data_IF_385600385551
#
_entry.id   IF_385600385551
#
_cell.length_a   1.000
_cell.length_b   1.000
_cell.length_c   1.000
_cell.angle_alpha   90.00
_cell.angle_beta   90.00
_cell.angle_gamma   90.00
#
_symmetry.space_group_name_H-M   'P 1'
#
loop_
_entity.id
_entity.type
_entity.pdbx_description
1 polymer ?
#
# COMPACT_ATOMS: atom_id res chain seq x y z
N UNK A 1 6.61 18.10 -48.25
CA UNK A 1 7.20 17.76 -47.47
C UNK A 1 7.68 19.39 -46.90
N UNK A 2 7.25 20.20 -46.08
CA UNK A 2 7.77 21.24 -45.77
C UNK A 2 9.07 21.30 -45.08
N UNK A 3 9.87 21.72 -45.07
CA UNK A 3 11.64 22.13 -45.05
C UNK A 3 11.33 22.45 -43.72
N UNK A 4 12.58 22.03 -42.43
CA UNK A 4 12.46 22.25 -41.26
C UNK A 4 12.93 23.49 -41.13
N UNK A 5 12.60 24.80 -40.69
CA UNK A 5 13.17 26.01 -40.81
C UNK A 5 14.63 26.10 -40.07
N UNK A 6 15.36 26.54 -40.70
CA UNK A 6 17.18 26.90 -40.21
C UNK A 6 17.19 26.59 -38.68
N UNK A 7 16.26 27.40 -38.28
CA UNK A 7 16.65 28.03 -36.98
C UNK A 7 16.21 26.64 -36.07
N UNK A 8 14.85 25.83 -36.18
CA UNK A 8 14.54 24.31 -35.92
C UNK A 8 15.66 23.61 -35.70
N UNK A 9 16.44 23.46 -36.82
CA UNK A 9 17.47 22.62 -37.75
C UNK A 9 18.41 22.52 -36.53
N UNK A 10 18.53 23.81 -35.93
CA UNK A 10 20.23 24.44 -35.67
C UNK A 10 19.90 24.10 -33.92
N UNK A 11 18.96 24.14 -33.22
CA UNK A 11 17.83 23.68 -31.82
C UNK A 11 18.26 22.70 -31.87
N UNK A 12 17.69 21.69 -32.75
CA UNK A 12 17.64 20.14 -33.04
C UNK A 12 19.11 19.78 -32.95
N UNK A 13 20.17 20.63 -33.82
CA UNK A 13 21.91 19.88 -33.40
C UNK A 13 22.64 20.25 -32.19
N UNK A 14 22.08 21.56 -31.32
CA UNK A 14 22.04 21.17 -30.31
C UNK A 14 21.37 20.72 -29.18
N UNK A 15 20.19 20.32 -29.23
CA UNK A 15 19.53 19.14 -28.15
C UNK A 15 20.67 17.71 -28.87
N UNK A 16 20.90 17.58 -29.53
CA UNK A 16 21.41 16.20 -29.98
C UNK A 16 22.85 16.32 -29.69
N UNK A 17 23.50 17.35 -29.94
CA UNK A 17 24.90 17.49 -28.83
C UNK A 17 25.22 17.21 -27.58
N UNK A 18 24.35 18.30 -27.20
CA UNK A 18 23.76 18.30 -25.48
C UNK A 18 24.05 16.62 -25.07
N UNK A 19 23.06 16.12 -25.88
CA UNK A 19 22.51 14.51 -25.34
C UNK A 19 23.91 13.50 -25.85
N UNK A 20 24.61 13.72 -26.66
CA UNK A 20 25.89 13.50 -27.13
C UNK A 20 27.43 13.92 -25.68
N UNK A 21 26.91 15.00 -25.47
CA UNK A 21 27.30 15.04 -24.04
C UNK A 21 27.60 14.89 -23.18
N UNK A 22 26.45 14.55 -22.39
CA UNK A 22 25.58 13.84 -21.32
C UNK A 22 25.99 12.21 -21.52
N UNK A 23 26.08 11.39 -22.92
CA UNK A 23 26.54 10.26 -23.12
C UNK A 23 27.97 9.72 -21.75
N UNK A 24 28.82 10.43 -21.75
CA UNK A 24 29.51 9.64 -20.81
C UNK A 24 29.27 9.97 -19.34
N UNK A 25 28.64 11.19 -19.06
CA UNK A 25 28.64 10.86 -17.38
C UNK A 25 27.45 9.80 -17.03
N UNK A 26 26.32 9.49 -17.83
CA UNK A 26 25.34 8.55 -18.12
C UNK A 26 26.36 6.94 -17.79
N UNK A 27 27.32 7.02 -18.93
CA UNK A 27 28.32 5.67 -18.93
C UNK A 27 29.04 5.76 -17.54
N UNK A 28 29.46 6.69 -16.69
CA UNK A 28 30.15 7.36 -15.52
C UNK A 28 29.52 6.62 -14.41
N UNK A 29 27.87 7.27 -14.17
CA UNK A 29 27.09 6.93 -13.00
C UNK A 29 26.51 5.77 -13.20
N UNK A 30 26.75 4.92 -14.16
CA UNK A 30 26.22 3.49 -14.69
C UNK A 30 27.47 3.09 -13.96
N UNK A 31 28.34 3.13 -14.05
CA UNK A 31 29.86 2.40 -13.78
C UNK A 31 30.06 2.59 -12.24
N UNK A 32 29.65 4.06 -11.85
CA UNK A 32 29.65 4.13 -10.34
C UNK A 32 28.83 3.53 -9.72
N UNK A 33 27.51 3.38 -10.06
CA UNK A 33 26.36 2.44 -9.18
C UNK A 33 26.78 0.90 -9.36
N UNK A 34 27.85 0.65 -10.43
CA UNK A 34 28.48 -0.40 -9.87
C UNK A 34 29.37 -0.63 -9.40
N UNK A 35 29.98 -0.10 -8.62
CA UNK A 35 31.08 0.12 -7.41
C UNK A 35 30.67 0.60 -6.23
N UNK A 36 29.53 1.44 -5.83
CA UNK A 36 28.89 2.08 -5.04
C UNK A 36 28.20 0.88 -3.77
N UNK A 37 29.57 -0.06 -3.22
CA UNK A 37 29.10 -0.59 -1.98
C UNK A 37 28.94 0.26 -1.13
N UNK A 38 28.42 0.07 0.01
CA UNK A 38 28.42 1.22 1.31
C UNK A 38 27.58 2.07 1.06
N UNK A 39 26.03 2.45 1.90
CA UNK A 39 25.90 2.01 2.92
C UNK A 39 24.46 1.12 2.60
N UNK A 40 23.70 0.75 1.66
CA UNK A 40 22.82 -0.29 1.39
C UNK A 40 23.14 -1.47 1.07
N UNK A 41 24.22 -1.99 0.62
CA UNK A 41 24.36 -3.32 0.60
C UNK A 41 24.83 -3.85 1.67
N UNK A 42 25.33 -3.52 3.12
CA UNK A 42 25.62 -3.49 4.64
C UNK A 42 24.23 -4.11 5.11
N UNK A 43 23.55 -3.06 4.76
CA UNK A 43 21.47 -3.28 5.66
C UNK A 43 21.58 -4.97 4.61
N UNK A 44 21.51 -4.77 3.02
CA UNK A 44 20.96 -6.21 2.64
C UNK A 44 21.67 -7.66 3.26
N UNK A 45 22.77 -7.14 3.26
CA UNK A 45 24.14 -8.41 3.90
C UNK A 45 23.30 -8.93 5.14
N UNK A 46 23.77 -7.58 6.08
CA UNK A 46 22.51 -7.86 7.35
C UNK A 46 21.62 -8.30 7.38
N UNK A 47 20.89 -7.93 6.60
CA UNK A 47 19.63 -9.10 6.92
C UNK A 47 19.52 -10.47 6.24
N UNK A 48 20.46 -10.39 4.96
CA UNK A 48 20.94 -12.29 4.44
C UNK A 48 21.33 -13.28 5.50
N UNK A 49 22.09 -12.45 6.20
CA UNK A 49 23.43 -13.20 7.30
C UNK A 49 22.59 -13.83 8.71
N UNK A 50 22.00 -12.74 9.14
CA UNK A 50 21.05 -12.48 9.97
C UNK A 50 19.80 -12.93 9.68
N UNK A 51 19.62 -13.65 8.76
CA UNK A 51 17.79 -13.94 8.27
C UNK A 51 16.98 -14.96 9.06
N UNK A 52 17.66 -16.20 9.85
CA UNK A 52 17.15 -16.57 11.26
C UNK A 52 16.57 -15.84 12.23
N UNK A 53 17.21 -14.79 12.72
CA UNK A 53 17.25 -13.91 13.70
C UNK A 53 16.15 -13.17 13.28
N UNK A 54 16.19 -12.27 12.37
CA UNK A 54 15.55 -11.34 11.60
C UNK A 54 14.24 -12.35 11.41
N UNK A 55 13.85 -13.31 10.93
CA UNK A 55 12.82 -14.49 10.80
C UNK A 55 12.04 -14.66 12.05
N UNK A 56 13.36 -15.01 13.17
CA UNK A 56 12.47 -15.61 14.04
C UNK A 56 12.36 -14.42 15.24
N UNK A 57 12.33 -12.91 14.78
CA UNK A 57 11.36 -11.77 15.25
C UNK A 57 10.57 -11.24 14.50
N UNK A 58 10.68 -11.30 12.92
CA UNK A 58 9.26 -11.29 12.60
C UNK A 58 8.22 -12.80 12.67
N UNK A 59 8.65 -14.24 13.04
CA UNK A 59 7.93 -15.20 13.83
C UNK A 59 7.77 -14.50 15.05
N UNK A 60 8.66 -14.35 16.39
CA UNK A 60 8.00 -14.33 17.29
C UNK A 60 6.82 -12.86 17.33
N UNK A 61 7.24 -11.60 16.82
CA UNK A 61 6.22 -10.57 16.08
C UNK A 61 5.05 -11.85 15.95
N UNK A 62 5.05 -12.35 14.96
CA UNK A 62 3.77 -13.11 14.41
C UNK A 62 3.26 -14.44 15.04
N UNK A 63 4.16 -14.74 16.33
CA UNK A 63 3.91 -15.41 17.40
C UNK A 63 2.76 -14.50 18.94
N UNK A 64 3.47 -12.94 18.99
CA UNK A 64 2.72 -12.16 19.68
C UNK A 64 1.61 -11.30 18.53
N UNK A 65 1.65 -12.04 17.54
CA UNK A 65 0.26 -11.24 16.57
C UNK A 65 -0.20 -12.43 15.87
N UNK A 66 -0.15 -13.66 16.13
CA UNK A 66 -0.87 -14.73 15.66
C UNK A 66 -2.57 -14.28 15.91
N UNK A 67 -2.42 -13.59 17.55
CA UNK A 67 -4.11 -13.63 17.32
C UNK A 67 -4.59 -12.71 16.38
N UNK A 68 -4.25 -12.05 15.16
CA UNK A 68 -4.98 -11.21 14.41
C UNK A 68 -5.48 -12.25 13.84
N UNK A 69 -4.77 -13.20 12.90
CA UNK A 69 -5.21 -14.46 12.17
C UNK A 69 -6.46 -15.37 12.61
N UNK A 70 -6.27 -15.68 13.65
CA UNK A 70 -7.58 -16.08 14.78
C UNK A 70 -8.92 -15.29 14.58
N UNK A 71 -8.86 -13.95 15.16
CA UNK A 71 -9.62 -13.06 14.94
C UNK A 71 -10.01 -12.79 13.55
N UNK A 72 -9.45 -12.81 12.50
CA UNK A 72 -9.78 -13.07 11.12
C UNK A 72 -10.90 -14.36 10.51
N UNK A 73 -10.81 -15.04 11.39
CA UNK A 73 -10.76 -16.61 10.76
C UNK A 73 -12.39 -16.67 11.43
N UNK A 74 -12.44 -15.76 12.53
CA UNK A 74 -13.77 -15.51 13.55
C UNK A 74 -14.84 -14.80 12.83
N UNK A 75 -14.23 -13.37 11.81
CA UNK A 75 -15.10 -12.58 11.76
C UNK A 75 -15.48 -12.58 9.99
N UNK A 76 -14.82 -13.71 9.37
CA UNK A 76 -15.02 -14.02 8.20
C UNK A 76 -16.54 -14.69 7.67
N UNK A 77 -17.27 -13.93 7.53
CA UNK A 77 -18.51 -15.09 6.70
C UNK A 77 -17.93 -14.86 5.60
N UNK A 78 -19.12 -15.40 4.37
CA UNK A 78 -19.34 -16.13 2.95
C UNK A 78 -18.33 -14.97 2.49
N UNK A 79 -17.78 -15.06 1.60
CA UNK A 79 -16.99 -14.10 0.53
C UNK A 79 -15.79 -13.08 1.38
N UNK A 80 -15.71 -13.21 2.71
CA UNK A 80 -14.31 -12.84 3.04
C UNK A 80 -13.10 -13.32 1.86
N UNK A 81 -12.20 -11.84 1.58
CA UNK A 81 -10.93 -12.09 1.07
C UNK A 81 -9.79 -12.15 1.97
N UNK A 82 -9.29 -13.32 2.36
CA UNK A 82 -7.93 -12.61 2.86
C UNK A 82 -6.90 -12.33 2.25
N UNK A 83 -6.48 -11.19 2.30
CA UNK A 83 -5.19 -10.99 1.88
C UNK A 83 -4.52 -10.85 2.46
N UNK A 84 -3.96 -11.52 3.13
CA UNK A 84 -2.37 -11.73 3.53
C UNK A 84 -1.16 -10.43 2.88
N UNK A 85 -1.05 -10.02 2.50
CA UNK A 85 0.01 -9.00 1.97
C UNK A 85 1.81 -9.63 1.81
N UNK A 86 1.34 -10.47 2.85
CA UNK A 86 2.64 -11.33 3.18
C UNK A 86 2.64 -13.01 1.89
N UNK A 87 0.95 -13.19 1.36
CA UNK A 87 1.07 -14.58 0.91
C UNK A 87 1.06 -14.04 -1.04
N UNK A 88 0.57 -12.61 -0.83
CA UNK A 88 0.29 -12.15 -2.33
C UNK A 88 1.60 -12.07 -3.04
N UNK A 89 2.98 -12.25 -2.46
CA UNK A 89 3.78 -11.14 -3.05
C UNK A 89 4.28 -10.12 -3.02
N UNK A 90 5.54 -9.52 -3.56
CA UNK A 90 5.48 -7.92 -3.62
C UNK A 90 4.18 -7.59 -4.83
N UNK A 91 3.70 -6.68 -4.24
CA UNK A 91 2.86 -5.83 -5.31
C UNK A 91 3.45 -4.81 -5.94
N UNK A 92 3.25 -4.38 -7.23
CA UNK A 92 4.14 -3.59 -8.03
C UNK A 92 3.56 -2.41 -7.50
N UNK A 93 4.46 -1.19 -7.59
CA UNK A 93 4.11 0.61 -7.03
C UNK A 93 4.18 0.84 -8.58
N UNK A 94 2.52 1.79 -8.66
CA UNK A 94 2.26 2.33 -9.64
C UNK A 94 3.40 3.33 -9.87
N UNK A 95 4.50 3.24 -10.99
CA UNK A 95 5.23 3.95 -11.44
C UNK A 95 4.74 4.94 -12.97
N UNK A 96 3.67 4.86 -13.20
CA UNK A 96 3.13 5.32 -14.59
C UNK A 96 3.03 6.74 -13.99
N UNK A 97 2.84 7.89 -15.35
CA UNK A 97 2.46 9.07 -14.98
C UNK A 97 1.35 9.42 -14.54
N UNK A 98 0.66 10.07 -13.35
CA UNK A 98 -0.94 10.80 -13.05
C UNK A 98 -2.09 10.71 -14.13
N UNK A 99 -1.37 11.32 -15.44
CA UNK A 99 -1.95 12.02 -16.51
C UNK A 99 -2.09 10.51 -17.03
N UNK A 100 -1.77 9.93 -17.16
CA UNK A 100 -1.94 8.68 -18.20
C UNK A 100 -3.02 7.63 -17.28
N UNK A 101 -3.05 7.74 -15.81
CA UNK A 101 -4.15 6.89 -14.44
C UNK A 101 -5.21 7.98 -14.92
N UNK A 102 -5.65 9.12 -14.91
CA UNK A 102 -6.38 9.85 -14.92
C UNK A 102 -7.01 10.32 -16.54
N UNK A 103 -6.32 10.25 -17.49
CA UNK A 103 -7.02 10.14 -18.27
C UNK A 103 -8.32 9.33 -19.37
N UNK A 104 -8.51 8.27 -18.72
CA UNK A 104 -9.32 7.07 -18.76
C UNK A 104 -8.74 6.57 -20.19
N UNK A 105 -8.08 6.98 -21.23
CA UNK A 105 -7.64 6.59 -22.26
C UNK A 105 -6.09 5.44 -22.01
N UNK A 106 -6.24 4.52 -21.22
CA UNK A 106 -5.40 3.37 -21.93
C UNK A 106 -3.71 3.69 -20.69
N UNK A 107 -4.21 2.93 -19.56
CA UNK A 107 -3.04 2.25 -19.01
C UNK A 107 -2.36 1.04 -20.08
N UNK A 108 -3.59 1.14 -21.28
CA UNK A 108 -3.27 -0.34 -22.32
C UNK A 108 -1.61 -0.09 -23.32
N UNK A 109 -1.09 0.74 -22.92
CA UNK A 109 -0.09 0.84 -24.50
C UNK A 109 1.14 0.27 -23.47
N UNK A 110 1.78 0.49 -22.47
CA UNK A 110 3.34 -0.32 -21.72
C UNK A 110 3.08 -0.76 -20.72
N UNK A 111 1.92 -1.19 -19.91
CA UNK A 111 1.82 -2.19 -18.62
C UNK A 111 0.47 -3.03 -18.69
N UNK A 112 0.49 -3.67 -19.23
CA UNK A 112 -0.55 -4.61 -19.39
C UNK A 112 -0.35 -5.99 -18.01
N UNK A 113 0.38 -6.05 -17.52
CA UNK A 113 0.50 -6.87 -16.51
C UNK A 113 0.40 -6.06 -14.95
N UNK A 114 0.43 -4.92 -15.10
CA UNK A 114 0.04 -4.00 -13.85
C UNK A 114 -1.51 -3.55 -13.73
N UNK A 115 -2.43 -3.28 -15.28
CA UNK A 115 -3.53 -3.39 -15.58
C UNK A 115 -4.47 -4.54 -15.28
N UNK A 116 -3.74 -5.73 -15.87
CA UNK A 116 -4.47 -7.75 -15.17
C UNK A 116 -4.30 -7.32 -14.03
N UNK A 117 -3.34 -6.90 -13.25
CA UNK A 117 -3.53 -7.20 -12.02
C UNK A 117 -4.33 -6.10 -11.17
N UNK A 118 -4.72 -4.77 -11.52
CA UNK A 118 -5.52 -4.15 -11.39
C UNK A 118 -6.83 -4.56 -11.65
N UNK A 119 -7.25 -4.88 -12.29
CA UNK A 119 -8.72 -5.53 -12.67
C UNK A 119 -8.80 -6.91 -11.19
N UNK A 120 -8.02 -7.74 -11.67
CA UNK A 120 -8.45 -8.84 -10.67
C UNK A 120 -8.09 -7.96 -8.84
N UNK A 121 -7.76 -7.47 -8.81
CA UNK A 121 -7.40 -6.75 -7.31
C UNK A 121 -8.79 -6.01 -6.64
N UNK A 122 -9.45 -5.10 -7.94
CA UNK A 122 -11.02 -4.77 -8.16
C UNK A 122 -12.25 -5.78 -8.28
N UNK A 123 -11.57 -6.32 -8.92
CA UNK A 123 -12.85 -7.73 -9.28
C UNK A 123 -12.85 -8.40 -7.31
N UNK A 124 -12.26 -8.79 -7.22
CA UNK A 124 -12.00 -9.25 -6.14
C UNK A 124 -12.62 -8.76 -4.55
N UNK A 125 -12.13 -6.96 -4.67
CA UNK A 125 -12.84 -6.28 -3.51
C UNK A 125 -14.51 -6.15 -3.65
N UNK A 126 -14.18 -5.86 -5.36
CA UNK A 126 -16.39 -5.64 -5.85
C UNK A 126 -16.92 -6.83 -5.42
N UNK A 127 -16.54 -8.17 -5.49
CA UNK A 127 -17.22 -9.23 -5.06
C UNK A 127 -17.66 -9.72 -3.59
N UNK A 128 -16.29 -9.02 -2.54
CA UNK A 128 -16.43 -9.00 -1.84
C UNK A 128 -17.91 -8.18 -0.94
N UNK A 129 -18.63 -8.89 0.21
CA UNK A 129 -19.28 -7.68 1.02
C UNK A 129 -19.06 -7.52 2.42
N UNK A 130 -17.81 -8.21 3.04
CA UNK A 130 -16.94 -7.54 4.04
C UNK A 130 -15.38 -7.40 3.41
N UNK A 131 -14.92 -6.50 4.06
CA UNK A 131 -13.43 -6.21 3.85
C UNK A 131 -12.99 -6.39 5.37
N UNK A 132 -11.81 -6.95 5.45
CA UNK A 132 -11.26 -7.48 6.81
C UNK A 132 -9.64 -6.61 5.82
N UNK A 133 -9.40 -5.69 6.90
CA UNK A 133 -7.82 -5.13 6.91
C UNK A 133 -6.76 -5.31 7.45
N UNK A 134 -6.14 -5.96 7.94
CA UNK A 134 -4.88 -6.15 8.68
C UNK A 134 -4.21 -4.96 8.48
N UNK A 135 -3.68 -4.22 9.56
CA UNK A 135 -3.02 -2.71 9.36
C UNK A 135 -1.94 -2.93 10.85
N UNK A 136 -0.13 -3.17 10.60
CA UNK A 136 0.72 -2.66 11.55
C UNK A 136 0.64 -1.37 11.10
N UNK A 137 0.73 -0.09 12.44
CA UNK A 137 1.22 1.03 11.82
C UNK A 137 2.73 0.80 12.18
N UNK A 138 3.34 1.05 10.87
CA UNK A 138 5.04 1.42 10.72
C UNK A 138 5.03 2.64 10.73
N UNK A 139 5.58 3.42 11.32
CA UNK A 139 6.36 5.13 11.14
C UNK A 139 5.10 5.48 11.06
N UNK A 140 4.01 5.81 11.82
CA UNK A 140 2.63 6.48 11.92
C UNK A 140 1.41 6.13 10.46
N UNK A 141 1.89 5.34 9.83
CA UNK A 141 0.90 5.08 9.32
C UNK A 141 1.27 4.23 8.52
N UNK A 142 0.40 3.73 7.37
CA UNK A 142 -0.16 1.70 6.68
C UNK A 142 1.52 1.74 6.10
N UNK A 143 1.77 0.21 6.22
CA UNK A 143 2.62 -0.43 5.23
C UNK A 143 2.55 0.28 4.15
N UNK A 144 3.56 -0.02 3.63
CA UNK A 144 3.74 0.53 1.39
C UNK A 144 3.46 -0.52 0.64
N UNK A 145 3.44 -1.89 0.89
CA UNK A 145 2.76 -2.86 0.37
C UNK A 145 0.85 -2.55 0.11
N UNK A 146 0.51 -1.97 1.28
CA UNK A 146 -0.96 -2.03 1.57
C UNK A 146 -1.40 -0.58 0.46
N UNK A 147 -0.47 0.39 0.90
CA UNK A 147 -0.19 1.84 -0.52
C UNK A 147 -0.72 1.20 -1.14
N UNK A 148 0.66 0.46 -2.08
CA UNK A 148 0.31 -0.30 -3.25
C UNK A 148 -1.04 -1.03 -3.59
N UNK A 149 -1.84 -1.65 -3.04
CA UNK A 149 -2.51 -2.35 -3.36
C UNK A 149 -3.52 -1.25 -3.32
N UNK A 150 -3.82 -0.04 -2.45
CA UNK A 150 -4.92 1.09 -2.71
C UNK A 150 -4.67 1.52 -4.22
N UNK A 151 -3.16 2.04 -4.22
CA UNK A 151 -3.18 2.19 -5.82
C UNK A 151 -3.78 2.04 -6.89
N UNK A 152 -3.87 -0.09 -6.88
CA UNK A 152 -4.23 -0.88 -7.64
C UNK A 152 -6.23 -0.49 -7.68
N UNK A 153 -6.59 -0.53 -6.57
CA UNK A 153 -8.17 -0.54 -6.37
C UNK A 153 -9.06 1.11 -6.79
N UNK A 154 -8.15 2.04 -6.27
CA UNK A 154 -8.54 3.63 -6.49
C UNK A 154 -8.79 3.78 -7.73
N UNK A 155 -9.74 3.13 -8.49
CA UNK A 155 -9.69 3.61 -10.28
C UNK A 155 -10.59 4.40 -10.54
N UNK A 156 -10.67 5.31 -11.58
CA UNK A 156 -11.51 5.54 -12.21
C UNK A 156 -12.56 4.83 -12.86
N UNK A 157 -13.94 5.00 -12.89
CA UNK A 157 -14.83 4.11 -13.86
C UNK A 157 -15.17 2.53 -13.09
N UNK A 158 -14.32 2.17 -12.21
CA UNK A 158 -14.39 1.31 -11.36
C UNK A 158 -14.81 1.07 -9.62
N UNK A 159 -14.07 1.74 -8.95
CA UNK A 159 -14.23 1.87 -7.87
C UNK A 159 -14.91 3.48 -6.86
N UNK A 160 -14.53 4.38 -8.06
CA UNK A 160 -15.15 5.83 -7.66
C UNK A 160 -15.08 6.66 -9.55
N UNK A 161 -15.73 7.17 -9.72
CA UNK A 161 -16.28 8.16 -10.38
C UNK A 161 -16.65 9.60 -10.11
N UNK A 162 -16.38 10.81 -11.00
CA UNK A 162 -16.53 11.92 -10.84
C UNK A 162 -17.76 12.60 -11.84
N UNK A 163 -18.72 13.18 -10.95
CA UNK A 163 -20.19 13.98 -10.99
C UNK A 163 -19.92 14.84 -10.87
N UNK A 164 -20.69 16.15 -11.20
CA UNK A 164 -21.14 17.40 -11.15
C UNK A 164 -21.24 17.50 -10.02
N UNK A 165 -21.46 17.22 -8.78
CA UNK A 165 -21.41 16.97 -7.22
C UNK A 165 -19.86 16.63 -6.75
N UNK A 166 -18.91 16.45 -7.87
CA UNK A 166 -17.77 15.60 -6.81
C UNK A 166 -17.50 14.33 -7.14
N UNK A 167 -16.47 13.77 -6.36
CA UNK A 167 -15.92 12.32 -6.54
C UNK A 167 -17.05 11.61 -6.06
N UNK A 168 -17.47 9.98 -6.66
CA UNK A 168 -18.83 9.24 -6.01
C UNK A 168 -18.15 7.65 -5.86
N UNK A 169 -18.13 7.02 -4.93
CA UNK A 169 -17.35 6.10 -4.56
C UNK A 169 -18.90 4.91 -5.18
N UNK A 170 -18.24 4.09 -5.56
CA UNK A 170 -18.65 2.69 -6.76
C UNK A 170 -18.91 1.62 -5.79
N UNK A 171 -18.02 1.55 -4.62
CA UNK A 171 -17.99 -0.09 -4.03
C UNK A 171 -19.05 0.05 -3.04
N UNK A 172 -20.41 0.41 -2.79
CA UNK A 172 -21.36 0.30 -2.06
C UNK A 172 -21.72 -0.62 -1.55
N UNK A 173 -22.45 -0.46 -0.70
CA UNK A 173 -23.31 -1.94 0.39
C UNK A 173 -22.12 -2.55 1.16
N UNK A 174 -20.76 -2.01 0.92
CA UNK A 174 -19.82 -3.50 1.98
C UNK A 174 -19.93 -2.50 2.70
N UNK A 175 -19.35 -3.54 3.84
CA UNK A 175 -18.66 -3.30 5.39
C UNK A 175 -17.36 -3.58 5.28
N UNK A 176 -16.29 -2.70 6.00
CA UNK A 176 -15.15 -2.41 5.89
C UNK A 176 -14.67 -3.44 8.01
N UNK A 177 -13.86 -3.65 8.32
CA UNK A 177 -13.15 -3.90 9.32
C UNK A 177 -11.57 -3.99 9.64
N UNK A 178 -10.89 -2.96 10.26
CA UNK A 178 -10.23 -2.31 10.26
C UNK A 178 -9.20 -3.00 11.50
N UNK A 179 -8.82 -4.07 11.28
CA UNK A 179 -7.98 -4.61 12.42
C UNK A 179 -6.34 -3.93 12.79
N UNK A 180 -6.04 -2.76 13.63
CA UNK A 180 -5.27 -1.78 13.30
C UNK A 180 -3.82 -2.37 14.74
N UNK A 181 -2.92 -2.73 14.45
CA UNK A 181 -1.55 -2.94 14.96
C UNK A 181 -1.01 -1.84 15.77
N UNK A 182 -0.41 -1.97 16.96
CA UNK A 182 1.09 -0.66 17.72
C UNK A 182 1.84 -0.56 18.44
N UNK A 183 2.93 -0.30 18.06
CA UNK A 183 3.74 -0.46 19.39
C UNK A 183 3.43 0.48 20.15
N UNK A 184 3.05 1.46 20.43
CA UNK A 184 2.24 2.66 21.28
C UNK A 184 0.58 2.49 20.88
N UNK A 185 0.13 3.44 22.18
CA UNK A 185 -1.25 3.62 21.93
C UNK A 185 -1.53 5.05 20.90
N UNK A 186 -2.46 5.10 19.97
CA UNK A 186 -2.73 5.76 19.14
C UNK A 186 -4.20 6.49 19.00
N UNK A 187 -4.96 5.63 19.44
CA UNK A 187 -6.60 5.88 19.59
C UNK A 187 -6.44 7.10 20.38
N UNK A 188 -6.10 6.90 21.32
CA UNK A 188 -6.54 8.90 22.01
C UNK A 188 -5.15 8.58 22.70
N UNK A 189 -5.52 10.09 23.69
CA UNK A 189 -4.34 10.73 24.42
C UNK A 189 -3.44 11.54 23.25
N UNK A 190 -2.47 12.09 24.03
CA UNK A 190 -1.31 13.08 23.11
C UNK A 190 -1.17 12.55 21.94
N UNK A 191 -0.66 11.44 21.76
CA UNK A 191 -0.17 10.98 20.73
C UNK A 191 -1.20 10.65 19.44
N UNK A 192 -2.02 10.55 19.74
CA UNK A 192 -3.52 10.67 18.43
C UNK A 192 -3.54 11.54 17.57
N UNK A 193 -2.54 12.90 17.84
CA UNK A 193 -2.35 13.44 16.44
C UNK A 193 -1.19 12.92 15.57
N UNK A 194 -0.41 11.64 15.77
CA UNK A 194 0.27 11.16 15.09
C UNK A 194 -0.79 9.64 14.41
N UNK A 195 -1.57 9.62 14.32
CA UNK A 195 -2.45 8.42 14.02
C UNK A 195 -2.64 8.88 12.22
N UNK A 196 -1.91 8.18 11.55
CA UNK A 196 -2.23 8.39 10.19
C UNK A 196 -2.34 7.24 9.62
N UNK A 197 -3.03 5.64 10.29
CA UNK A 197 -3.21 4.23 9.65
C UNK A 197 -5.14 4.57 9.48
N UNK A 198 -5.66 4.75 10.52
CA UNK A 198 -7.08 4.24 10.55
C UNK A 198 -7.89 6.15 9.61
N UNK A 199 -7.42 7.18 10.13
CA UNK A 199 -7.51 8.28 9.41
C UNK A 199 -7.73 7.95 8.06
N UNK A 200 -6.78 7.53 7.40
CA UNK A 200 -6.02 8.13 6.07
C UNK A 200 -6.87 6.52 5.61
N UNK A 201 -7.06 5.38 6.15
CA UNK A 201 -8.18 4.44 5.76
C UNK A 201 -9.44 4.74 5.13
N UNK A 202 -10.12 4.99 6.16
CA UNK A 202 -11.38 5.98 6.44
C UNK A 202 -12.07 6.83 5.48
N UNK A 203 -10.29 7.78 4.47
CA UNK A 203 -10.57 8.70 4.02
C UNK A 203 -10.42 7.68 2.50
N UNK A 204 -9.82 7.11 2.36
CA UNK A 204 -9.92 5.82 1.03
C UNK A 204 -10.85 5.15 0.93
N UNK A 205 -11.38 4.73 1.93
CA UNK A 205 -12.73 3.59 2.25
C UNK A 205 -14.27 4.68 1.27
N UNK A 206 -14.49 5.83 2.41
CA UNK A 206 -15.53 6.45 1.85
C UNK A 206 -15.43 7.31 0.57
N UNK A 207 -14.01 7.35 -0.09
CA UNK A 207 -13.66 7.82 -1.43
C UNK A 207 -13.89 6.63 -2.35
N UNK A 208 -14.21 5.58 -1.52
CA UNK A 208 -14.31 4.34 -2.81
C UNK A 208 -15.73 3.82 -2.94
N UNK A 209 -16.18 4.59 -1.68
CA UNK A 209 -18.21 4.53 -1.37
C UNK A 209 -18.23 3.07 -0.45
N UNK A 210 -17.22 2.73 0.37
CA UNK A 210 -17.27 2.43 1.79
C UNK A 210 -17.40 3.05 2.93
N UNK A 211 -18.46 2.92 3.21
CA UNK A 211 -19.08 3.73 4.22
C UNK A 211 -19.29 3.22 5.89
N UNK A 212 -19.03 1.91 6.30
CA UNK A 212 -19.40 1.04 7.12
C UNK A 212 -18.60 0.73 7.23
N UNK A 213 -17.68 1.34 8.21
CA UNK A 213 -16.02 0.98 8.32
C UNK A 213 -15.96 0.84 10.10
N UNK A 214 -15.66 -0.24 10.89
CA UNK A 214 -15.46 -0.46 11.94
C UNK A 214 -14.03 -0.59 12.28
N UNK A 215 -13.59 -0.36 13.74
CA UNK A 215 -11.90 -0.35 14.08
C UNK A 215 -12.01 -2.04 15.31
N UNK A 216 -11.18 -2.33 15.22
CA UNK A 216 -10.95 -2.97 16.67
C UNK A 216 -9.04 -2.89 16.79
N UNK A 217 -9.00 -1.82 17.44
CA UNK A 217 -7.43 -1.91 18.21
C UNK A 217 -6.55 -2.81 18.66
N UNK A 218 -5.20 -3.28 18.34
CA UNK A 218 -4.40 -3.80 19.25
C UNK A 218 -3.18 -2.81 19.42
N UNK A 219 -3.34 -2.29 20.57
CA UNK A 219 -2.18 -1.25 20.29
C UNK A 219 -1.89 -1.29 22.12
N UNK A 220 -0.19 -0.61 21.93
CA UNK A 220 0.33 -0.89 23.07
C UNK A 220 1.36 -1.93 22.96
N UNK A 221 1.34 -2.76 22.38
CA UNK A 221 2.04 -3.82 22.08
C UNK A 221 3.30 -4.48 22.55
N UNK A 222 4.24 -2.80 22.00
CA UNK A 222 5.76 -2.32 22.32
C UNK A 222 5.76 -1.86 23.83
N UNK A 223 4.66 -1.66 24.89
CA UNK A 223 5.28 -1.04 26.35
C UNK A 223 5.12 -2.32 27.25
N UNK A 224 5.04 -3.97 26.78
CA UNK A 224 5.51 -4.98 27.41
C UNK A 224 4.43 -6.39 27.16
N UNK A 225 4.27 -7.20 27.76
CA UNK A 225 3.84 -8.45 27.41
C UNK A 225 2.51 -8.45 28.06
N UNK A 226 2.13 -7.99 29.47
CA UNK A 226 1.06 -7.13 30.46
C UNK A 226 -0.03 -6.31 29.43
N UNK A 227 0.59 -5.39 28.87
CA UNK A 227 0.23 -4.73 28.17
C UNK A 227 -0.49 -5.05 26.63
N UNK A 228 0.21 -6.22 25.84
CA UNK A 228 -0.31 -6.84 25.01
C UNK A 228 -1.12 -7.99 25.25
N UNK A 229 -1.04 -8.49 26.39
CA UNK A 229 -2.44 -9.03 26.72
C UNK A 229 -3.56 -8.97 26.91
N UNK A 230 -3.47 -7.23 27.54
CA UNK A 230 -4.92 -6.76 27.56
C UNK A 230 -5.15 -6.07 26.38
N UNK A 231 -4.36 -5.63 25.22
CA UNK A 231 -4.76 -5.21 24.16
C UNK A 231 -5.50 -6.28 23.51
N UNK A 232 -4.59 -7.76 23.24
CA UNK A 232 -5.50 -8.71 22.71
C UNK A 232 -7.05 -9.10 23.23
N UNK A 233 -6.92 -9.52 24.64
CA UNK A 233 -8.41 -9.57 24.82
C UNK A 233 -9.36 -8.39 24.63
N UNK A 234 -9.31 -7.37 24.54
CA UNK A 234 -9.96 -6.27 24.33
C UNK A 234 -10.30 -6.52 22.92
N UNK A 235 -9.44 -6.34 21.80
CA UNK A 235 -9.77 -7.13 20.52
C UNK A 235 -10.72 -8.00 20.09
N UNK A 236 -10.18 -9.57 21.23
CA UNK A 236 -11.19 -10.86 21.00
C UNK A 236 -12.68 -10.50 21.40
N UNK A 237 -13.02 -9.27 22.63
CA UNK A 237 -14.06 -8.84 22.86
C UNK A 237 -14.59 -8.01 21.73
N UNK A 238 -14.40 -7.55 21.05
CA UNK A 238 -14.30 -6.38 20.36
C UNK A 238 -14.93 -7.17 18.82
N UNK A 239 -13.94 -7.72 18.33
CA UNK A 239 -14.45 -8.70 17.00
C UNK A 239 -15.76 -9.84 17.25
N UNK A 240 -15.77 -10.09 19.07
CA UNK A 240 -17.08 -10.93 18.72
C UNK A 240 -18.67 -10.51 18.83
N UNK A 241 -17.99 -8.89 19.18
CA UNK A 241 -19.27 -8.21 18.75
C UNK A 241 -19.80 -7.71 17.57
N UNK A 242 -18.60 -7.72 16.56
CA UNK A 242 -18.91 -7.47 15.05
C UNK A 242 -18.88 -8.68 14.29
N UNK A 243 -18.71 -9.44 14.94
CA UNK A 243 -19.51 -10.64 14.09
C UNK A 243 -20.98 -11.36 14.49
#
# INVERSE_FOLDING_TARGET
MNEIPPETKKLLMEVKRQFELLRPLKKQIEENLKTLHAPLTEAYRFIQENREPVLEIIQQFRREVLPYAELFQQMATHNAIEKSLEKAGWLPHYSTPIDTVLGGSDMASNDQAGLALSNQLIDELMASDTLVIEVPMYNFSIPSVLKAWIDHVARQGKTFAYSAAGPEGLAKGKRAILVLGSGGVYSEGPAKTMEHTESYLRILLGFIGITDVEAIYIEGVGMGPDKAAEALEKATQRANALA
#
